data_IF_066438702835
#
_entry.id   IF_066438702835
#
_cell.length_a   1.000
_cell.length_b   1.000
_cell.length_c   1.000
_cell.angle_alpha   90.00
_cell.angle_beta   90.00
_cell.angle_gamma   90.00
#
_symmetry.space_group_name_H-M   'P 1'
#
loop_
_entity.id
_entity.type
_entity.pdbx_description
1 polymer ?
#
# COMPACT_ATOMS: atom_id res chain seq x y z
N UNK A 1 7.59 4.39 0.55
CA UNK A 1 7.61 3.65 1.86
C UNK A 1 8.18 5.09 2.75
N UNK A 2 7.37 5.58 3.58
CA UNK A 2 8.06 6.67 4.49
C UNK A 2 6.80 7.94 4.18
N UNK A 3 5.58 7.83 3.64
CA UNK A 3 4.64 9.31 3.30
C UNK A 3 3.68 9.17 4.69
N UNK A 4 3.42 10.70 5.00
CA UNK A 4 3.11 10.66 5.98
C UNK A 4 1.67 10.93 6.09
N UNK A 5 1.16 9.82 4.56
CA UNK A 5 -0.64 9.87 4.52
C UNK A 5 -0.91 8.21 3.87
N UNK A 6 -1.76 7.49 4.29
CA UNK A 6 -2.49 6.47 4.09
C UNK A 6 -3.38 6.63 3.15
N UNK A 7 -2.79 6.30 1.94
CA UNK A 7 -3.32 5.85 0.54
C UNK A 7 -3.73 4.89 0.15
N UNK A 8 -4.65 4.11 -1.14
CA UNK A 8 -5.42 3.30 -1.46
C UNK A 8 -4.38 2.43 -1.61
N UNK A 9 -2.79 2.78 -1.92
CA UNK A 9 -1.84 1.97 -2.16
C UNK A 9 -1.35 1.48 -1.33
N UNK A 10 -1.20 2.03 0.09
CA UNK A 10 -1.33 1.22 1.44
C UNK A 10 -1.97 0.16 1.85
N UNK A 11 -3.36 0.81 1.49
CA UNK A 11 -4.65 -0.37 1.92
C UNK A 11 -3.87 -1.68 1.09
N UNK A 12 -3.54 -1.53 -0.22
CA UNK A 12 -3.39 -2.38 -1.39
C UNK A 12 -2.14 -3.51 -1.08
N UNK A 13 -0.98 -2.72 -0.40
CA UNK A 13 0.20 -3.87 -0.10
C UNK A 13 0.03 -3.82 1.53
N UNK A 14 -1.21 -3.69 2.07
CA UNK A 14 -1.74 -4.18 3.25
C UNK A 14 -2.25 -5.70 3.19
N UNK A 15 -2.73 -5.56 1.97
CA UNK A 15 -4.07 -6.78 1.64
C UNK A 15 -3.18 -8.12 1.08
N UNK A 16 -2.20 -7.18 0.13
CA UNK A 16 -0.94 -8.08 -0.17
C UNK A 16 -0.18 -9.19 0.75
N UNK A 17 0.53 -7.84 1.85
CA UNK A 17 0.97 -8.16 2.89
C UNK A 17 0.50 -9.16 3.82
N UNK A 18 -0.71 -9.14 4.32
CA UNK A 18 -1.10 -10.07 5.03
C UNK A 18 -1.31 -11.41 4.70
N UNK A 19 -1.19 -11.75 3.07
CA UNK A 19 -0.63 -13.17 2.84
C UNK A 19 -1.78 -13.97 2.95
N UNK A 20 -2.05 -14.45 4.06
CA UNK A 20 -3.80 -15.13 4.53
C UNK A 20 -5.30 -14.98 4.04
N UNK A 21 -5.22 -13.62 3.76
CA UNK A 21 -6.71 -13.16 3.22
C UNK A 21 -7.13 -13.61 2.18
N UNK A 22 -8.60 -13.61 1.63
CA UNK A 22 -9.15 -13.61 0.33
C UNK A 22 -8.61 -13.40 -0.96
N UNK A 23 -8.45 -11.46 -0.56
CA UNK A 23 -7.37 -10.63 -1.49
C UNK A 23 -6.25 -11.33 -1.17
N UNK A 24 -5.20 -11.30 -0.80
CA UNK A 24 -4.13 -11.41 -0.82
C UNK A 24 -3.91 -13.15 -1.49
N UNK A 25 -4.75 -14.02 -1.54
CA UNK A 25 -4.88 -15.84 -2.27
C UNK A 25 -5.08 -14.68 -3.71
N UNK A 26 -6.38 -14.20 -4.17
CA UNK A 26 -7.19 -13.46 -5.42
C UNK A 26 -5.68 -12.93 -6.59
N UNK A 27 -5.03 -11.93 -5.43
CA UNK A 27 -4.10 -11.23 -6.08
C UNK A 27 -2.64 -11.72 -6.23
N UNK A 28 -2.25 -13.09 -5.53
CA UNK A 28 -1.31 -14.11 -5.65
C UNK A 28 -1.39 -14.68 -6.72
N UNK A 29 -3.20 -15.43 -6.94
CA UNK A 29 -3.20 -15.86 -8.58
C UNK A 29 -3.58 -15.60 -9.78
N UNK A 30 -3.33 -14.00 -9.25
CA UNK A 30 -3.03 -13.16 -10.64
C UNK A 30 -1.53 -12.41 -10.94
N UNK A 31 -0.90 -13.14 -10.36
CA UNK A 31 0.89 -13.04 -10.49
C UNK A 31 1.33 -11.62 -9.80
N UNK A 32 0.36 -10.99 -9.01
CA UNK A 32 0.84 -9.96 -8.14
C UNK A 32 1.73 -10.11 -6.72
N UNK A 33 2.58 -9.93 -7.07
CA UNK A 33 3.50 -10.26 -5.48
C UNK A 33 3.94 -8.70 -4.94
N UNK A 34 4.00 -9.17 -3.41
CA UNK A 34 4.26 -7.68 -2.37
C UNK A 34 5.95 -6.80 -2.98
N UNK A 35 6.67 -8.13 -3.77
CA UNK A 35 7.82 -7.04 -3.73
C UNK A 35 8.05 -6.25 -5.36
N UNK A 36 7.09 -6.41 -6.65
CA UNK A 36 7.02 -5.60 -7.37
C UNK A 36 5.70 -4.51 -7.25
N UNK A 37 4.71 -5.26 -6.47
CA UNK A 37 3.66 -4.18 -6.12
C UNK A 37 4.12 -2.59 -5.68
N UNK A 38 4.85 -3.14 -4.45
CA UNK A 38 6.02 -2.46 -3.88
C UNK A 38 6.77 -1.22 -4.59
N UNK A 39 7.96 -1.89 -5.76
CA UNK A 39 8.00 -1.11 -6.66
C UNK A 39 7.37 -0.36 -7.44
N UNK A 40 6.36 -0.89 -7.84
CA UNK A 40 5.79 0.26 -8.69
C UNK A 40 4.99 1.18 -8.04
N UNK A 41 4.57 0.68 -6.81
CA UNK A 41 3.97 2.04 -5.73
C UNK A 41 5.14 2.88 -5.47
N UNK A 42 6.00 2.81 -5.36
CA UNK A 42 7.13 3.49 -5.23
C UNK A 42 7.53 4.54 -6.90
N UNK A 43 7.64 3.79 -7.41
CA UNK A 43 7.52 4.37 -9.00
C UNK A 43 6.45 6.03 -9.09
N UNK A 44 5.52 5.09 -8.92
CA UNK A 44 4.21 6.31 -8.83
C UNK A 44 4.19 7.39 -8.09
N UNK A 45 4.26 6.87 -6.88
CA UNK A 45 3.96 7.97 -5.22
C UNK A 45 5.80 8.53 -4.77
N UNK A 46 6.97 8.08 -5.49
CA UNK A 46 7.62 8.04 -5.08
C UNK A 46 8.00 7.91 -3.99
N UNK A 47 9.31 7.80 -3.27
CA UNK A 47 9.72 7.81 -1.66
C UNK A 47 9.34 8.94 -0.67
N UNK A 48 8.60 9.07 0.27
CA UNK A 48 8.09 9.96 0.91
C UNK A 48 9.32 10.13 2.04
N UNK A 49 9.48 11.33 2.36
CA UNK A 49 10.69 11.75 3.34
C UNK A 49 11.39 10.88 4.33
N UNK A 50 10.57 10.12 4.55
CA UNK A 50 11.41 9.41 5.58
C UNK A 50 10.72 9.58 7.01
N UNK A 51 10.31 10.99 7.14
CA UNK A 51 9.40 11.54 8.68
C UNK A 51 8.50 10.75 8.85
N UNK A 52 8.24 10.12 9.71
CA UNK A 52 6.89 9.41 10.18
C UNK A 52 5.84 10.86 11.17
N UNK A 53 5.27 11.55 10.74
CA UNK A 53 4.53 12.64 11.93
C UNK A 53 3.55 11.35 13.00
N UNK A 54 3.56 12.13 13.90
CA UNK A 54 2.82 11.59 15.10
C UNK A 54 1.31 11.12 14.93
N UNK A 55 0.37 11.51 13.78
CA UNK A 55 -0.57 11.12 12.91
C UNK A 55 -0.41 10.67 11.90
N UNK A 56 -1.13 9.66 11.30
CA UNK A 56 -0.69 9.79 9.80
C UNK A 56 -2.32 9.19 9.39
N UNK A 57 -2.49 10.20 8.59
CA UNK A 57 -4.33 10.55 8.21
C UNK A 57 -4.46 9.64 6.85
N UNK A 58 -5.65 9.12 7.13
CA UNK A 58 -5.79 8.47 5.69
C UNK A 58 -6.21 9.76 4.44
N UNK A 59 -6.22 9.51 3.18
CA UNK A 59 -6.53 10.25 1.78
C UNK A 59 -8.02 10.21 2.30
N UNK A 60 -8.68 10.91 1.43
CA UNK A 60 -9.82 10.90 0.69
C UNK A 60 -10.71 9.66 0.10
N UNK A 61 -9.70 9.44 -1.07
CA UNK A 61 -9.80 8.13 -1.32
C UNK A 61 -9.76 7.16 -0.40
N UNK A 62 -8.66 6.94 0.18
CA UNK A 62 -8.64 5.34 1.14
C UNK A 62 -9.71 5.39 2.14
N UNK A 63 -10.39 6.63 2.35
CA UNK A 63 -11.65 6.94 3.53
C UNK A 63 -13.08 5.96 2.63
N UNK A 64 -13.06 6.01 1.07
CA UNK A 64 -13.77 5.52 0.72
C UNK A 64 -14.01 4.21 0.09
N UNK A 65 -13.12 3.22 0.29
CA UNK A 65 -12.98 1.89 -0.37
C UNK A 65 -13.69 0.83 0.73
#
# INVERSE_FOLDING_TARGET
MGHNFVGTEQILLGLIGEGTGVAAKVLKSMGVNLKDARIEVEKIIGRGSGFVAVEIPFTPRAKRV
#
